data_IF_476629374782
#
_entry.id   IF_476629374782
#
_cell.length_a   1.000
_cell.length_b   1.000
_cell.length_c   1.000
_cell.angle_alpha   90.00
_cell.angle_beta   90.00
_cell.angle_gamma   90.00
#
_symmetry.space_group_name_H-M   'P 1'
#
loop_
_entity.id
_entity.type
_entity.pdbx_description
1 polymer ?
#
# COMPACT_ATOMS: atom_id res chain seq x y z
N UNK A 1 12.08 25.94 -7.90
CA UNK A 1 12.48 26.00 -6.02
C UNK A 1 13.46 25.38 -5.50
N UNK A 2 13.73 24.11 -6.14
CA UNK A 2 14.85 22.86 -5.36
C UNK A 2 15.97 23.48 -5.86
N UNK A 3 16.69 24.28 -6.63
CA UNK A 3 18.02 24.57 -6.77
C UNK A 3 18.54 25.27 -5.36
N UNK A 4 17.87 26.28 -4.76
CA UNK A 4 18.08 26.79 -3.77
C UNK A 4 18.75 25.87 -2.42
N UNK A 5 17.72 24.51 -2.23
CA UNK A 5 18.01 23.97 -0.99
C UNK A 5 19.34 22.74 -1.25
N UNK A 6 19.26 22.27 -2.29
CA UNK A 6 19.98 21.38 -2.80
C UNK A 6 21.28 22.01 -2.48
N UNK A 7 21.35 23.05 -3.26
CA UNK A 7 23.08 24.17 -2.97
C UNK A 7 23.56 24.89 -1.57
N UNK A 8 22.40 24.79 -1.22
CA UNK A 8 22.81 25.10 0.71
C UNK A 8 22.85 24.03 1.60
N UNK A 9 22.29 22.77 1.06
CA UNK A 9 23.35 21.49 1.94
C UNK A 9 23.95 21.40 1.49
N UNK A 10 24.79 21.20 0.16
CA UNK A 10 26.11 20.86 -0.39
C UNK A 10 27.26 22.19 0.25
N UNK A 11 27.26 23.31 0.42
CA UNK A 11 27.60 24.53 1.11
C UNK A 11 27.66 23.90 2.73
N UNK A 12 26.96 23.73 3.38
CA UNK A 12 26.90 23.36 4.87
C UNK A 12 27.85 21.79 4.88
N UNK A 13 27.61 21.06 3.89
CA UNK A 13 28.33 19.83 4.24
C UNK A 13 29.49 19.97 3.93
N UNK A 14 30.17 20.77 2.64
CA UNK A 14 31.52 21.18 2.64
C UNK A 14 32.23 21.68 3.83
N UNK A 15 31.37 22.41 4.98
CA UNK A 15 32.14 22.87 5.89
C UNK A 15 32.06 22.17 7.18
N UNK A 16 31.65 21.25 7.01
CA UNK A 16 32.09 19.41 7.78
C UNK A 16 33.11 19.21 7.76
N UNK A 17 33.94 19.14 8.65
CA UNK A 17 34.89 17.98 9.02
C UNK A 17 34.76 16.39 8.15
N UNK A 18 35.78 15.50 7.98
CA UNK A 18 35.64 14.47 7.46
C UNK A 18 34.86 13.15 7.95
N UNK A 19 35.31 13.40 9.27
CA UNK A 19 34.57 12.17 10.15
C UNK A 19 32.45 12.85 10.36
N UNK A 20 32.28 14.00 10.30
CA UNK A 20 30.62 14.50 9.83
C UNK A 20 30.74 14.66 8.64
N UNK A 21 31.36 14.47 7.55
CA UNK A 21 30.36 14.12 6.54
C UNK A 21 30.27 12.73 6.22
N UNK A 22 30.84 11.73 6.54
CA UNK A 22 31.21 10.25 6.83
C UNK A 22 29.54 9.59 7.38
N UNK A 23 29.25 10.72 8.89
CA UNK A 23 27.90 10.25 9.14
C UNK A 23 26.45 10.71 8.45
N UNK A 24 26.85 12.05 7.89
CA UNK A 24 25.92 12.33 6.83
C UNK A 24 25.55 11.71 5.69
N UNK A 25 26.48 10.77 5.26
CA UNK A 25 26.59 10.33 4.37
C UNK A 25 26.20 8.57 4.46
N UNK A 26 26.26 8.26 5.94
CA UNK A 26 25.72 7.16 6.31
C UNK A 26 24.00 7.23 7.04
N UNK A 27 23.52 8.64 7.01
CA UNK A 27 22.49 8.84 7.31
C UNK A 27 21.75 8.74 5.48
N UNK A 28 22.43 9.57 4.99
CA UNK A 28 21.37 9.83 3.99
C UNK A 28 21.11 7.95 2.77
N UNK A 29 22.29 7.28 3.09
CA UNK A 29 21.96 5.57 2.72
C UNK A 29 20.97 5.33 3.53
N UNK A 30 20.88 5.28 5.03
CA UNK A 30 20.07 4.83 5.18
C UNK A 30 19.01 5.33 4.93
N UNK A 31 18.44 6.65 5.03
CA UNK A 31 17.64 6.97 4.49
C UNK A 31 16.61 7.07 2.81
N UNK A 32 17.76 6.38 2.16
CA UNK A 32 17.04 5.97 0.71
C UNK A 32 17.26 4.46 0.69
N UNK A 33 17.55 3.57 1.54
CA UNK A 33 17.11 2.12 2.05
C UNK A 33 15.89 2.37 2.36
N UNK A 34 15.36 2.85 3.41
CA UNK A 34 14.43 3.21 3.89
C UNK A 34 13.08 3.95 2.73
N UNK A 35 13.40 4.43 1.77
CA UNK A 35 12.04 4.34 0.84
C UNK A 35 12.22 3.44 0.15
N UNK A 36 13.24 2.50 -0.33
CA UNK A 36 13.29 1.49 -1.12
C UNK A 36 12.66 0.10 -0.54
N UNK A 37 12.68 0.45 0.55
CA UNK A 37 11.62 -0.66 1.82
C UNK A 37 10.25 -0.50 1.68
N UNK A 38 9.66 -1.35 1.12
CA UNK A 38 8.30 -1.13 1.34
C UNK A 38 7.96 -0.65 2.73
N UNK A 39 7.60 0.36 3.58
CA UNK A 39 6.87 1.06 4.56
C UNK A 39 6.62 0.20 5.35
N UNK A 40 6.12 -0.69 6.35
CA UNK A 40 5.38 -1.11 6.84
C UNK A 40 4.35 0.27 6.82
N UNK A 41 2.77 -0.07 5.78
CA UNK A 41 2.29 0.89 6.19
C UNK A 41 1.71 0.25 7.43
N UNK A 42 1.99 1.85 8.00
CA UNK A 42 1.68 1.62 9.95
C UNK A 42 0.34 2.14 10.04
N UNK A 43 -0.51 0.71 10.81
CA UNK A 43 -2.00 0.91 10.56
C UNK A 43 -2.25 1.12 9.48
N UNK A 44 -2.08 0.32 8.37
CA UNK A 44 -3.46 0.06 6.88
C UNK A 44 -3.92 -1.15 7.81
N UNK A 45 -5.29 -1.54 8.22
CA UNK A 45 -5.78 -2.28 8.34
C UNK A 45 -5.93 -3.40 7.23
N UNK A 46 -5.68 -4.69 7.24
CA UNK A 46 -5.63 -5.68 5.87
C UNK A 46 -6.98 -5.71 5.36
N UNK A 47 -6.99 -5.68 4.02
CA UNK A 47 -8.56 -5.54 2.96
C UNK A 47 -9.24 -6.77 4.08
N UNK A 48 -8.99 -8.22 4.45
CA UNK A 48 -9.54 -8.96 5.02
C UNK A 48 -10.70 -8.70 5.84
N UNK A 49 -9.71 -7.95 7.49
CA UNK A 49 -9.88 -7.53 8.45
C UNK A 49 -11.56 -6.65 7.71
N UNK A 50 -11.44 -5.65 6.56
CA UNK A 50 -12.36 -4.80 6.23
C UNK A 50 -13.77 -5.70 5.73
N UNK A 51 -13.32 -6.65 5.11
CA UNK A 51 -14.62 -7.40 4.28
C UNK A 51 -14.75 -8.67 5.76
N UNK A 52 -14.32 -9.09 6.68
CA UNK A 52 -14.73 -9.79 8.02
C UNK A 52 -15.75 -8.83 8.49
N UNK A 53 -16.00 -7.34 8.88
CA UNK A 53 -16.53 -6.85 9.40
C UNK A 53 -17.59 -5.84 8.77
N UNK A 54 -17.56 -6.04 7.71
CA UNK A 54 -18.63 -6.08 6.60
C UNK A 54 -19.22 -7.25 6.95
N UNK A 55 -18.91 -8.19 6.31
CA UNK A 55 -19.73 -9.75 6.35
C UNK A 55 -19.88 -10.01 7.92
N UNK A 56 -19.67 -9.29 9.00
CA UNK A 56 -20.10 -9.93 10.48
C UNK A 56 -21.42 -8.95 10.68
N UNK A 57 -22.27 -8.59 9.83
CA UNK A 57 -23.50 -7.15 9.71
C UNK A 57 -24.44 -7.95 9.19
N UNK A 58 -24.26 -8.86 8.33
CA UNK A 58 -24.94 -9.65 7.32
C UNK A 58 -26.14 -10.07 7.94
N UNK A 59 -27.27 -10.31 7.91
CA UNK A 59 -28.23 -11.36 8.24
C UNK A 59 -28.08 -12.87 8.40
N UNK A 60 -28.56 -13.54 8.99
CA UNK A 60 -28.16 -15.02 9.05
C UNK A 60 -28.53 -15.44 7.92
N UNK A 61 -28.05 -16.43 6.63
CA UNK A 61 -28.33 -17.18 5.72
C UNK A 61 -28.39 -16.02 4.40
N UNK A 62 -27.73 -14.94 4.65
CA UNK A 62 -27.73 -14.03 3.37
C UNK A 62 -26.28 -14.47 2.48
N UNK A 63 -25.71 -15.13 3.04
CA UNK A 63 -24.37 -15.80 2.16
C UNK A 63 -24.77 -17.05 1.57
N UNK A 64 -26.00 -17.63 2.02
CA UNK A 64 -26.62 -18.81 1.56
C UNK A 64 -27.03 -18.12 -0.35
N UNK A 65 -27.17 -17.19 -0.29
CA UNK A 65 -28.18 -16.78 -1.71
C UNK A 65 -26.36 -16.44 -2.52
N UNK A 66 -25.19 -16.50 -1.95
CA UNK A 66 -24.46 -15.86 -2.62
C UNK A 66 -23.71 -17.15 -4.20
N UNK A 67 -23.83 -16.79 -5.50
CA UNK A 67 -23.22 -18.03 -6.01
C UNK A 67 -21.59 -18.47 -5.57
N UNK A 68 -21.83 -19.79 -5.60
CA UNK A 68 -20.34 -20.50 -5.25
C UNK A 68 -19.54 -20.16 -6.72
N UNK A 69 -19.57 -19.33 -7.87
CA UNK A 69 -19.11 -19.40 -9.22
C UNK A 69 -18.48 -17.99 -8.81
N UNK A 70 -18.54 -17.26 -8.00
CA UNK A 70 -18.03 -16.11 -7.77
C UNK A 70 -18.20 -15.15 -9.20
N UNK A 71 -17.38 -14.15 -9.71
CA UNK A 71 -17.75 -13.25 -10.99
C UNK A 71 -18.14 -14.32 -12.14
N UNK A 72 -17.99 -15.37 -12.24
CA UNK A 72 -18.17 -16.43 -13.61
C UNK A 72 -19.41 -15.98 -14.42
N UNK A 73 -20.24 -16.26 -13.64
CA UNK A 73 -21.94 -15.96 -14.46
C UNK A 73 -22.38 -14.39 -13.76
N UNK A 74 -21.95 -13.56 -13.47
CA UNK A 74 -22.78 -12.27 -12.82
C UNK A 74 -23.59 -12.06 -13.70
N UNK A 75 -23.32 -11.55 -15.08
CA UNK A 75 -24.61 -11.21 -16.16
C UNK A 75 -25.49 -11.78 -16.26
N UNK A 76 -25.70 -13.22 -15.40
CA UNK A 76 -26.61 -14.44 -15.19
C UNK A 76 -27.50 -14.02 -14.43
N UNK A 77 -26.81 -13.35 -13.21
CA UNK A 77 -27.44 -12.61 -11.70
C UNK A 77 -28.20 -11.42 -11.99
N UNK A 78 -27.22 -10.37 -12.45
CA UNK A 78 -27.55 -9.77 -12.77
C UNK A 78 -28.90 -9.09 -13.57
N UNK A 79 -28.52 -9.77 -15.10
CA UNK A 79 -29.71 -9.49 -16.17
C UNK A 79 -30.40 -10.76 -16.87
N UNK A 80 -30.01 -11.91 -16.30
CA UNK A 80 -30.82 -13.18 -16.29
C UNK A 80 -30.57 -14.09 -18.00
N UNK A 81 -29.06 -13.46 -18.24
CA UNK A 81 -28.51 -13.99 -19.06
C UNK A 81 -28.42 -16.09 -18.61
N UNK A 82 -28.17 -16.80 -20.10
CA UNK A 82 -27.91 -17.93 -19.76
C UNK A 82 -26.41 -18.55 -19.15
N UNK A 83 -26.12 -18.95 -17.79
CA UNK A 83 -25.43 -19.25 -17.29
C UNK A 83 -23.92 -19.89 -18.06
N UNK A 84 -22.86 -19.91 -18.17
CA UNK A 84 -21.78 -20.07 -18.77
C UNK A 84 -21.43 -21.17 -17.80
N UNK A 85 -21.29 -22.59 -18.76
CA UNK A 85 -20.76 -24.04 -18.12
C UNK A 85 -19.43 -24.21 -18.67
N UNK A 86 -18.16 -23.44 -17.02
CA UNK A 86 -16.71 -23.91 -17.03
C UNK A 86 -16.56 -25.47 -17.70
#
# INVERSE_FOLDING_TARGET
>A
MSASLEQAIIEKIQGLPAEKQEEVLALVDKMVKEQQEPRPRENVRPIWEIIEEISSQAPAGTWDDVPTDGSVNHDHYLYGAPKKKL
#
